data_IF_705212851018
#
_entry.id   IF_705212851018
#
_cell.length_a   1.000
_cell.length_b   1.000
_cell.length_c   1.000
_cell.angle_alpha   90.00
_cell.angle_beta   90.00
_cell.angle_gamma   90.00
#
_symmetry.space_group_name_H-M   'P 1'
#
loop_
_entity.id
_entity.type
_entity.pdbx_description
1 polymer ?
#
# COMPACT_ATOMS: atom_id res chain seq x y z
N UNK A 1 6.06 -3.29 9.99
CA UNK A 1 5.76 -4.91 10.48
C UNK A 1 6.39 -5.88 11.18
N UNK A 2 7.41 -6.67 10.98
CA UNK A 2 8.61 -7.35 11.17
C UNK A 2 8.69 -7.29 13.09
N UNK A 3 9.03 -6.07 13.30
CA UNK A 3 9.41 -6.01 14.57
C UNK A 3 8.35 -5.66 15.86
N UNK A 4 6.91 -4.97 15.29
CA UNK A 4 6.26 -4.90 16.16
C UNK A 4 5.00 -5.71 16.30
N UNK A 5 5.02 -6.89 14.69
CA UNK A 5 4.89 -8.59 14.96
C UNK A 5 5.40 -9.17 16.32
N UNK A 6 7.14 -9.03 15.68
CA UNK A 6 7.69 -9.87 16.89
C UNK A 6 7.16 -9.77 18.77
N UNK A 7 7.34 -8.05 19.23
CA UNK A 7 6.66 -7.68 20.20
C UNK A 7 5.63 -8.21 20.41
N UNK A 8 4.71 -8.17 19.75
CA UNK A 8 3.07 -8.65 20.15
C UNK A 8 3.20 -10.19 20.50
N UNK A 9 3.89 -11.25 19.14
CA UNK A 9 3.97 -12.66 19.32
C UNK A 9 4.34 -12.77 20.58
N UNK A 10 5.93 -12.63 20.56
CA UNK A 10 6.87 -12.73 21.32
C UNK A 10 6.22 -12.58 23.25
N UNK A 11 5.72 -11.46 23.27
CA UNK A 11 5.42 -10.88 24.30
C UNK A 11 3.93 -11.74 24.60
N UNK A 12 3.09 -12.41 24.14
CA UNK A 12 2.18 -13.17 24.22
C UNK A 12 2.66 -14.24 24.65
N UNK A 13 3.14 -14.91 24.21
CA UNK A 13 3.97 -16.40 24.23
C UNK A 13 4.89 -16.34 25.55
N UNK A 14 6.07 -15.33 26.12
CA UNK A 14 6.43 -15.18 27.08
C UNK A 14 5.67 -14.22 28.63
N UNK A 15 4.83 -13.97 28.08
CA UNK A 15 3.70 -13.87 29.03
C UNK A 15 4.35 -12.37 29.63
N UNK A 16 5.10 -11.65 29.02
CA UNK A 16 6.18 -10.86 29.37
C UNK A 16 5.44 -9.31 29.43
N UNK A 17 4.90 -8.58 30.74
CA UNK A 17 4.48 -7.47 31.18
C UNK A 17 4.96 -6.48 30.08
N UNK A 18 6.27 -6.02 30.01
CA UNK A 18 7.26 -5.41 29.87
C UNK A 18 6.98 -5.49 28.20
N UNK A 19 7.29 -6.00 27.23
CA UNK A 19 6.89 -6.58 25.44
C UNK A 19 5.85 -6.34 25.29
N UNK A 20 4.63 -7.22 26.09
CA UNK A 20 3.65 -6.08 25.99
C UNK A 20 3.07 -4.43 25.84
N UNK A 21 3.53 -3.73 27.05
CA UNK A 21 3.76 -2.71 27.13
C UNK A 21 4.41 -1.99 26.15
N UNK A 22 5.51 -2.22 25.54
CA UNK A 22 5.93 -1.87 24.08
C UNK A 22 5.77 -1.80 23.35
N UNK A 23 5.14 -3.12 23.10
CA UNK A 23 4.14 -3.14 22.12
C UNK A 23 3.06 -2.33 22.05
N UNK A 24 2.00 -2.37 23.23
CA UNK A 24 0.99 -1.20 23.11
C UNK A 24 1.40 -0.11 22.77
N UNK A 25 2.40 0.55 23.58
CA UNK A 25 3.12 2.02 22.95
C UNK A 25 3.32 2.06 21.74
N UNK A 26 3.75 1.45 20.93
CA UNK A 26 4.40 0.96 19.50
C UNK A 26 3.18 1.27 18.68
N UNK A 27 2.06 0.36 18.94
CA UNK A 27 0.58 0.53 18.16
C UNK A 27 -0.22 2.01 18.37
N UNK A 28 -0.33 2.32 19.84
CA UNK A 28 -0.58 4.14 20.11
C UNK A 28 0.05 4.83 19.27
N UNK A 29 1.31 4.72 19.05
CA UNK A 29 2.68 5.52 18.25
C UNK A 29 1.55 5.63 16.78
N UNK A 30 1.75 4.25 16.26
CA UNK A 30 1.24 3.97 14.65
C UNK A 30 -0.53 4.66 14.54
N UNK A 31 -1.06 4.14 15.43
CA UNK A 31 -2.32 5.03 15.36
C UNK A 31 -2.67 6.39 15.35
N UNK A 32 -1.62 7.16 15.58
CA UNK A 32 -1.46 8.47 15.50
C UNK A 32 -0.74 8.97 14.63
N UNK A 33 0.30 8.30 14.03
CA UNK A 33 0.40 8.45 12.70
C UNK A 33 0.07 8.05 11.74
N UNK A 34 -1.04 7.27 11.84
CA UNK A 34 -2.01 7.02 10.93
C UNK A 34 -3.04 7.90 10.51
N UNK A 35 -3.60 8.12 12.12
CA UNK A 35 -4.89 9.67 12.15
C UNK A 35 -3.80 10.63 11.00
N UNK A 36 -2.81 11.16 11.37
CA UNK A 36 -1.74 12.51 11.12
C UNK A 36 -1.54 11.87 9.39
N UNK A 37 -1.44 10.94 9.13
CA UNK A 37 -0.99 10.69 7.36
C UNK A 37 -2.13 10.99 6.96
N UNK A 38 -3.32 10.77 7.25
CA UNK A 38 -5.20 10.64 7.11
C UNK A 38 -4.96 11.44 6.61
N UNK A 39 -5.15 12.27 8.05
CA UNK A 39 -5.42 13.80 7.57
C UNK A 39 -4.59 14.68 6.27
N UNK A 40 -3.08 14.44 6.31
CA UNK A 40 -2.69 14.71 5.71
C UNK A 40 -2.91 14.51 4.09
N UNK A 41 -3.37 13.01 3.48
CA UNK A 41 -3.13 12.74 2.69
C UNK A 41 -4.52 12.81 2.11
N UNK A 42 -5.52 13.57 2.88
CA UNK A 42 -6.70 13.70 2.13
C UNK A 42 -6.67 15.64 2.42
N UNK A 43 -5.66 16.17 2.85
CA UNK A 43 -5.67 17.60 2.38
C UNK A 43 -4.58 17.66 1.25
N UNK A 44 -4.11 17.08 0.98
CA UNK A 44 -3.17 17.10 0.19
C UNK A 44 -3.29 15.73 -1.65
N UNK A 45 -4.38 15.47 -1.19
CA UNK A 45 -4.21 14.00 -2.31
C UNK A 45 -4.20 14.40 -3.47
N UNK A 46 -4.25 15.69 -4.06
CA UNK A 46 -3.74 16.05 -5.69
C UNK A 46 -2.16 16.28 -5.54
N UNK A 47 -1.64 16.31 -4.71
CA UNK A 47 -0.03 16.07 -4.54
C UNK A 47 0.40 14.40 -4.15
N UNK A 48 -0.20 14.16 -3.66
CA UNK A 48 0.03 12.14 -3.82
C UNK A 48 -0.51 11.79 -4.86
N UNK A 49 -1.57 11.73 -5.65
CA UNK A 49 -1.79 12.18 -6.75
C UNK A 49 -0.74 11.89 -7.86
N UNK A 50 0.16 13.24 -7.62
CA UNK A 50 1.35 13.68 -8.58
C UNK A 50 2.50 12.39 -8.14
N UNK A 51 2.50 12.07 -7.15
CA UNK A 51 4.11 11.64 -6.42
C UNK A 51 3.77 9.66 -7.14
N UNK A 52 2.66 9.45 -7.17
CA UNK A 52 2.29 8.47 -7.44
C UNK A 52 2.42 8.24 -9.06
N UNK A 53 2.07 9.62 -9.63
CA UNK A 53 2.43 8.94 -11.43
C UNK A 53 3.86 9.17 -11.86
N UNK A 54 4.55 10.51 -11.19
CA UNK A 54 6.04 9.94 -11.09
C UNK A 54 6.71 9.04 -10.78
N UNK A 55 6.42 8.46 -9.38
CA UNK A 55 6.71 7.22 -9.25
C UNK A 55 6.80 6.04 -10.60
N UNK A 56 5.29 6.35 -11.08
CA UNK A 56 5.04 5.18 -11.90
C UNK A 56 5.51 5.46 -13.40
N UNK A 57 6.14 6.85 -13.22
CA UNK A 57 7.06 6.88 -14.96
C UNK A 57 8.30 6.83 -14.71
N UNK A 58 8.70 6.78 -13.67
CA UNK A 58 10.30 6.63 -13.26
C UNK A 58 10.27 4.57 -13.03
N UNK A 59 9.18 3.98 -12.72
CA UNK A 59 9.42 2.19 -13.04
C UNK A 59 9.03 1.97 -14.71
N UNK A 60 8.25 2.83 -15.07
CA UNK A 60 8.01 2.56 -16.44
C UNK A 60 9.34 2.89 -17.31
N UNK A 61 10.38 3.74 -17.30
CA UNK A 61 11.44 4.38 -18.19
C UNK A 61 12.32 3.38 -17.88
N UNK A 62 12.45 2.81 -16.13
CA UNK A 62 13.48 2.15 -16.13
C UNK A 62 13.01 0.67 -16.36
N UNK A 63 11.85 0.19 -16.68
CA UNK A 63 11.18 -1.04 -17.15
C UNK A 63 11.51 -1.35 -18.77
N UNK A 64 11.50 -0.34 -19.15
CA UNK A 64 11.39 -0.03 -21.11
C UNK A 64 13.31 -0.20 -21.44
N UNK A 65 13.80 1.27 -20.83
CA UNK A 65 14.98 0.78 -21.04
C UNK A 65 16.00 -0.21 -20.40
N UNK A 66 16.02 -0.45 -19.32
CA UNK A 66 16.80 -1.48 -19.00
C UNK A 66 16.27 -3.32 -19.05
N UNK A 67 16.25 -4.33 -19.95
CA UNK A 67 16.03 -5.59 -19.89
C UNK A 67 16.29 -5.81 -18.51
N UNK A 68 17.18 -6.07 -17.79
CA UNK A 68 17.49 -6.74 -16.51
C UNK A 68 16.96 -6.30 -15.63
N UNK A 69 16.01 -4.60 -15.19
CA UNK A 69 15.41 -4.16 -14.16
C UNK A 69 13.96 -5.50 -13.99
N UNK A 70 13.99 -6.44 -13.75
CA UNK A 70 13.24 -7.31 -12.95
C UNK A 70 12.08 -6.58 -12.26
N UNK A 71 12.71 -5.79 -11.23
CA UNK A 71 11.99 -5.01 -10.09
C UNK A 71 11.01 -4.28 -10.91
N UNK A 72 11.38 -3.05 -11.41
CA UNK A 72 10.87 -2.59 -12.26
C UNK A 72 9.75 -3.24 -12.90
N UNK A 73 10.16 -3.80 -13.70
CA UNK A 73 9.25 -4.69 -15.05
C UNK A 73 8.14 -5.74 -13.79
N UNK A 74 8.54 -6.00 -13.29
CA UNK A 74 7.56 -6.42 -11.54
C UNK A 74 6.23 -5.29 -11.06
N UNK A 75 6.97 -4.12 -10.77
CA UNK A 75 6.31 -2.98 -10.23
C UNK A 75 5.08 -2.20 -11.46
N UNK A 76 5.71 -1.84 -12.26
CA UNK A 76 5.11 -1.76 -13.59
C UNK A 76 3.97 -2.73 -14.45
N UNK A 77 4.12 -3.93 -14.11
CA UNK A 77 3.06 -5.66 -14.35
C UNK A 77 2.15 -5.12 -13.34
N UNK A 78 2.46 -5.07 -12.51
CA UNK A 78 1.33 -4.88 -11.15
C UNK A 78 0.30 -3.61 -11.21
N UNK A 79 0.81 -2.04 -11.53
CA UNK A 79 0.49 -1.34 -11.35
C UNK A 79 -0.54 -1.07 -13.04
N UNK A 80 -0.29 -2.27 -13.98
CA UNK A 80 -0.88 -2.58 -14.82
C UNK A 80 -2.12 -3.26 -14.74
N UNK A 81 -2.09 -4.95 -14.42
CA UNK A 81 -2.90 -5.47 -14.38
C UNK A 81 -4.18 -4.81 -12.97
N UNK A 82 -3.64 -4.21 -12.00
CA UNK A 82 -4.43 -3.57 -10.69
C UNK A 82 -5.11 -2.36 -10.91
N UNK A 83 -4.54 -1.68 -12.54
CA UNK A 83 -5.28 -0.09 -12.71
C UNK A 83 -6.43 -0.62 -13.91
N UNK A 84 -6.06 -1.93 -14.52
CA UNK A 84 -6.07 -2.05 -16.03
C UNK A 84 -5.87 -1.26 -17.04
N UNK A 85 -4.64 -0.54 -16.92
CA UNK A 85 -4.15 0.36 -17.79
C UNK A 85 -2.84 -0.16 -18.54
N UNK A 86 -2.50 0.33 -19.52
CA UNK A 86 -0.94 0.22 -19.93
C UNK A 86 -0.34 1.81 -20.26
N UNK A 87 1.04 1.90 -19.77
CA UNK A 87 1.73 3.12 -19.86
C UNK A 87 1.18 4.83 -19.88
N UNK A 88 1.78 5.63 -19.89
CA UNK A 88 1.65 6.57 -19.22
C UNK A 88 0.83 7.76 -19.74
N UNK A 89 0.98 7.50 -21.45
CA UNK A 89 0.24 8.72 -22.52
C UNK A 89 -0.20 7.35 -23.42
N UNK A 90 -0.62 7.68 -24.23
CA UNK A 90 -0.48 7.23 -25.80
C UNK A 90 0.52 6.70 -26.59
N UNK A 91 1.60 7.70 -26.72
CA UNK A 91 2.87 7.09 -27.13
C UNK A 91 3.67 5.97 -26.39
N UNK A 92 3.84 6.35 -24.75
CA UNK A 92 4.35 5.23 -24.00
C UNK A 92 3.17 3.58 -24.32
N UNK A 93 2.18 3.84 -24.03
CA UNK A 93 1.22 2.78 -24.60
C UNK A 93 2.14 1.71 -26.00
N UNK A 94 1.63 2.75 -26.73
CA UNK A 94 2.31 2.11 -28.06
C UNK A 94 3.85 1.25 -28.16
N UNK A 95 4.86 2.01 -27.36
CA UNK A 95 6.10 1.86 -27.59
C UNK A 95 5.87 0.63 -26.19
N UNK A 96 5.73 0.44 -25.35
CA UNK A 96 5.43 -0.82 -23.89
C UNK A 96 4.54 -1.80 -25.24
N UNK A 97 3.33 -1.49 -25.62
CA UNK A 97 2.58 -2.72 -26.08
C UNK A 97 3.42 -3.49 -27.58
N UNK A 98 4.32 -2.83 -27.96
CA UNK A 98 4.87 -3.06 -29.12
C UNK A 98 6.38 -3.44 -28.80
N UNK A 99 6.96 -3.47 -28.23
CA UNK A 99 8.37 -3.67 -27.46
C UNK A 99 8.47 -4.30 -26.11
N UNK A 100 7.46 -4.92 -25.09
CA UNK A 100 6.92 -5.56 -24.17
C UNK A 100 5.28 -5.54 -23.38
N UNK A 101 5.30 -6.24 -24.95
CA UNK A 101 3.54 -6.49 -24.69
C UNK A 101 3.32 -7.48 -23.85
N UNK A 102 4.38 -8.28 -22.54
CA UNK A 102 4.29 -9.22 -21.87
C UNK A 102 3.89 -8.26 -20.60
N UNK A 103 4.35 -6.94 -20.41
CA UNK A 103 3.99 -5.62 -19.36
C UNK A 103 2.71 -5.14 -19.73
N UNK A 104 1.71 -5.41 -20.65
CA UNK A 104 0.35 -4.75 -20.51
C UNK A 104 -0.24 -6.41 -20.04
N UNK A 105 -1.79 -5.89 -19.57
CA UNK A 105 -2.50 -6.75 -19.29
C UNK A 105 -3.02 -7.66 -20.20
N UNK A 106 -2.84 -8.94 -19.76
CA UNK A 106 -3.34 -10.36 -20.72
C UNK A 106 -4.28 -10.61 -21.02
N UNK A 107 -4.55 -10.45 -22.99
CA UNK A 107 -5.86 -10.03 -23.43
C UNK A 107 -5.82 -8.90 -23.83
N UNK A 108 -5.48 -7.97 -24.01
CA UNK A 108 -5.62 -6.75 -24.53
C UNK A 108 -4.81 -6.96 -25.88
N UNK A 109 -5.54 -6.80 -26.98
CA UNK A 109 -4.55 -6.05 -28.14
C UNK A 109 -4.18 -4.52 -27.75
N UNK A 110 -3.14 -4.45 -28.80
CA UNK A 110 -2.59 -3.01 -29.15
C UNK A 110 -3.44 -1.77 -29.44
N UNK A 111 -4.66 -2.06 -30.36
CA UNK A 111 -5.58 -1.57 -30.02
C UNK A 111 -6.78 -0.78 -29.12
N UNK A 112 -6.96 -1.94 -28.26
CA UNK A 112 -7.73 -1.62 -27.21
C UNK A 112 -6.77 -1.05 -26.24
N UNK A 113 -5.40 -1.81 -26.05
CA UNK A 113 -4.42 -0.54 -24.88
C UNK A 113 -4.81 0.80 -25.34
N UNK A 114 -4.97 1.22 -26.68
CA UNK A 114 -4.62 2.52 -27.15
C UNK A 114 -5.93 3.04 -27.09
N UNK A 115 -7.05 2.24 -27.12
CA UNK A 115 -8.60 3.01 -26.59
C UNK A 115 -8.64 2.93 -25.06
N UNK A 116 -8.25 2.12 -24.46
CA UNK A 116 -7.94 2.40 -22.71
C UNK A 116 -7.51 3.89 -22.53
N UNK A 117 -8.12 4.12 -21.19
CA UNK A 117 -7.31 5.23 -20.57
C UNK A 117 -6.12 5.29 -20.20
N UNK A 118 -4.92 6.17 -19.96
CA UNK A 118 -4.01 6.04 -20.22
C UNK A 118 -3.79 5.98 -17.88
N UNK A 119 -2.87 5.13 -17.84
CA UNK A 119 -2.10 4.77 -16.26
C UNK A 119 -2.43 6.65 -15.28
N UNK A 120 -1.88 7.34 -15.81
CA UNK A 120 -2.12 8.64 -15.36
C UNK A 120 -3.68 9.30 -14.95
N UNK A 121 -4.55 9.36 -15.83
CA UNK A 121 -5.94 9.07 -15.44
C UNK A 121 -6.47 8.46 -14.78
N UNK A 122 -6.74 6.85 -15.16
CA UNK A 122 -6.63 5.72 -13.60
C UNK A 122 -6.34 6.26 -12.16
N UNK A 123 -4.91 6.70 -12.28
CA UNK A 123 -4.43 7.42 -10.90
C UNK A 123 -5.38 8.34 -10.42
N UNK A 124 -5.25 9.24 -10.97
CA UNK A 124 -6.30 10.63 -11.02
C UNK A 124 -7.42 10.24 -10.88
N UNK A 125 -7.84 9.55 -11.44
CA UNK A 125 -9.78 8.73 -11.01
C UNK A 125 -10.29 8.27 -9.54
N UNK A 126 -8.24 7.57 -9.74
CA UNK A 126 -8.66 6.81 -8.35
C UNK A 126 -8.41 7.72 -7.08
N UNK A 127 -7.58 8.30 -6.81
CA UNK A 127 -7.57 9.84 -5.62
C UNK A 127 -8.63 10.80 -5.77
N UNK A 128 -9.67 11.04 -6.83
CA UNK A 128 -10.75 11.87 -7.47
C UNK A 128 -11.67 11.29 -7.31
N UNK A 129 -11.72 10.08 -7.97
CA UNK A 129 -13.49 9.57 -7.92
C UNK A 129 -13.59 8.50 -7.26
N UNK A 130 -13.04 7.56 -6.58
CA UNK A 130 -12.24 6.56 -5.65
C UNK A 130 -11.71 6.65 -4.70
N UNK A 131 -11.90 7.59 -4.09
CA UNK A 131 -10.55 7.68 -2.77
C UNK A 131 -11.81 7.07 -1.47
N UNK A 132 -12.97 6.85 -1.35
CA UNK A 132 -13.73 6.21 -0.46
C UNK A 132 -13.42 4.63 -0.47
N UNK A 133 -12.33 4.53 -1.75
CA UNK A 133 -11.90 2.42 -1.66
C UNK A 133 -10.70 3.04 -0.57
N UNK A 134 -10.20 4.05 -0.71
CA UNK A 134 -8.40 4.05 0.19
C UNK A 134 -8.89 4.05 1.38
N UNK A 135 -10.16 5.14 1.72
CA UNK A 135 -10.40 5.56 2.98
C UNK A 135 -11.22 4.27 3.44
N UNK A 136 -12.20 3.35 3.09
CA UNK A 136 -12.38 2.30 3.45
C UNK A 136 -11.68 1.37 4.00
N UNK A 137 -10.06 0.76 3.22
CA UNK A 137 -8.90 0.59 3.45
C UNK A 137 -8.23 1.14 4.89
N UNK A 138 -8.24 2.32 4.83
CA UNK A 138 -7.55 3.14 6.02
C UNK A 138 -8.40 2.71 7.80
N UNK A 139 -10.14 3.01 7.28
CA UNK A 139 -10.64 2.56 7.82
C UNK A 139 -10.67 0.60 9.14
N UNK A 140 -10.50 -0.17 8.11
CA UNK A 140 -10.37 -1.45 8.26
C UNK A 140 -8.76 -1.63 9.05
N UNK A 141 -7.99 -0.62 8.59
CA UNK A 141 -6.59 -0.98 9.20
C UNK A 141 -6.52 -0.26 10.88
N UNK A 142 -7.37 0.67 10.62
CA UNK A 142 -7.57 1.46 12.32
C UNK A 142 -8.13 0.90 13.13
N UNK A 143 -9.53 0.23 12.43
CA UNK A 143 -10.17 -0.81 13.45
C UNK A 143 -9.22 -1.95 14.06
N UNK A 144 -8.56 -2.29 13.18
CA UNK A 144 -7.59 -3.99 13.60
C UNK A 144 -6.70 -3.48 14.78
N UNK A 145 -6.18 -2.27 14.38
CA UNK A 145 -4.91 -1.69 15.26
C UNK A 145 -5.62 -1.11 17.06
N UNK A 146 -6.90 -0.91 17.02
CA UNK A 146 -7.54 -0.49 17.94
C UNK A 146 -7.81 -1.93 18.78
N UNK A 147 -8.40 -2.89 18.17
CA UNK A 147 -8.85 -4.26 18.58
C UNK A 147 -7.23 -4.75 19.50
N UNK A 148 -6.11 -4.70 18.52
CA UNK A 148 -4.87 -5.25 18.79
C UNK A 148 -4.33 -4.55 20.12
N UNK A 149 -4.86 -3.11 20.23
CA UNK A 149 -4.73 -2.27 21.88
C UNK A 149 -5.05 -2.95 22.87
N UNK A 150 -6.83 -3.09 22.49
CA UNK A 150 -7.93 -3.27 23.52
C UNK A 150 -7.44 -5.03 23.82
N UNK A 151 -6.76 -6.08 23.28
CA UNK A 151 -6.37 -7.38 23.29
C UNK A 151 -5.31 -7.51 24.36
N UNK A 152 -4.33 -6.37 23.78
CA UNK A 152 -2.95 -6.53 24.66
C UNK A 152 -2.99 -5.61 26.10
N UNK A 153 -3.86 -5.19 26.21
CA UNK A 153 -4.82 -4.27 27.40
C UNK A 153 -4.91 -5.45 28.47
N UNK A 154 -5.61 -5.82 27.87
CA UNK A 154 -6.59 -7.05 28.49
C UNK A 154 -5.66 -8.53 29.06
N UNK A 155 -5.25 -8.28 27.91
CA UNK A 155 -3.95 -9.78 28.27
C UNK A 155 -2.64 -9.29 29.34
N UNK A 156 -2.06 -7.90 28.90
CA UNK A 156 -1.36 -7.43 29.90
C UNK A 156 -1.66 -7.95 31.85
N UNK A 157 -2.92 -7.08 31.51
CA UNK A 157 -3.79 -7.30 32.69
C UNK A 157 -4.19 -8.47 33.40
N UNK A 158 -4.56 -9.80 32.66
CA UNK A 158 -4.47 -11.12 33.01
C UNK A 158 -3.58 -11.69 33.32
N UNK A 159 -1.87 -11.40 32.78
CA UNK A 159 -1.07 -11.69 33.37
C UNK A 159 -0.66 -11.14 34.50
N UNK A 160 -1.31 -10.13 35.11
CA UNK A 160 -0.69 -9.16 36.04
C UNK A 160 -1.26 -10.09 37.49
N UNK A 161 -2.84 -10.60 36.96
CA UNK A 161 -3.31 -10.95 38.02
C UNK A 161 -3.43 -12.22 38.17
N UNK A 162 -2.80 -12.80 37.01
CA UNK A 162 -2.11 -14.51 37.26
C UNK A 162 -0.92 -14.96 37.98
N UNK A 163 0.10 -13.71 37.98
CA UNK A 163 1.18 -13.71 38.80
C UNK A 163 1.19 -13.76 40.44
N UNK A 164 0.45 -14.68 40.79
CA UNK A 164 -0.28 -14.97 41.96
C UNK A 164 0.65 -16.02 43.06
N UNK A 165 1.59 -17.00 42.07
CA UNK A 165 2.49 -17.81 42.60
C UNK A 165 3.47 -17.64 42.21
#
# INVERSE_FOLDING_TARGET
MMFVGFLGCYGAIQESQCLLGTFFTCLVILFACEVAAGIWGFVNKDQIAKDVKQFYDQALQQAIVDDEANNAKAVVKTFHETLNCCGSNTLTTLTTSVLKNSLCPSGSNVFSNLVKEDCHGKIDELFSGKLYLIGIAAIVVAVIMIFEMILSMVLCCGIRNSSVY
#
